data_IF_011226566542
#
_entry.id   IF_011226566542
#
_cell.length_a   1.000
_cell.length_b   1.000
_cell.length_c   1.000
_cell.angle_alpha   90.00
_cell.angle_beta   90.00
_cell.angle_gamma   90.00
#
_symmetry.space_group_name_H-M   'P 1'
#
loop_
_entity.id
_entity.type
_entity.pdbx_description
1 polymer ?
#
# COMPACT_ATOMS: atom_id res chain seq x y z
N UNK A 1 1.51 2.69 -9.91
CA UNK A 1 2.28 1.53 -8.88
C UNK A 1 2.56 0.16 -10.15
N UNK A 2 1.35 -0.16 -10.51
CA UNK A 2 1.55 -0.82 -11.32
C UNK A 2 2.79 -1.18 -12.91
N UNK A 3 2.64 0.02 -13.10
CA UNK A 3 3.57 0.84 -14.45
C UNK A 3 4.49 0.85 -13.88
N UNK A 4 5.16 1.38 -12.62
CA UNK A 4 6.53 1.50 -11.93
C UNK A 4 6.91 0.12 -11.55
N UNK A 5 6.41 -1.27 -11.29
CA UNK A 5 6.92 -1.87 -10.98
C UNK A 5 8.51 -2.31 -10.92
N UNK A 6 8.75 -2.34 -12.33
CA UNK A 6 9.79 -2.49 -12.55
C UNK A 6 10.77 -1.46 -11.86
N UNK A 7 10.66 -0.46 -11.42
CA UNK A 7 11.66 0.73 -11.13
C UNK A 7 11.49 0.20 -9.46
N UNK A 8 10.34 -0.26 -9.03
CA UNK A 8 10.64 -0.27 -7.68
C UNK A 8 11.55 -1.96 -7.58
N UNK A 9 11.32 -2.67 -8.22
CA UNK A 9 12.61 -3.74 -8.53
C UNK A 9 14.15 -3.83 -8.42
N UNK A 10 13.77 -3.19 -9.58
CA UNK A 10 15.65 -1.92 -9.59
C UNK A 10 15.81 -1.65 -8.39
N UNK A 11 15.32 -1.61 -7.58
CA UNK A 11 15.69 -0.76 -6.67
C UNK A 11 15.92 -1.20 -5.19
N UNK A 12 15.43 -2.89 -5.32
CA UNK A 12 15.42 -4.16 -4.55
C UNK A 12 14.31 -3.48 -3.48
N UNK A 13 13.67 -3.17 -3.97
CA UNK A 13 11.73 -3.37 -3.34
C UNK A 13 10.84 -3.85 -3.69
N UNK A 14 10.28 -4.57 -2.68
CA UNK A 14 8.95 -5.43 -3.44
C UNK A 14 7.73 -4.80 -2.99
N UNK A 15 7.05 -4.52 -3.85
CA UNK A 15 5.52 -4.33 -3.75
C UNK A 15 4.85 -4.69 -3.37
N UNK A 16 3.47 -4.13 -2.61
CA UNK A 16 2.21 -5.07 -2.28
C UNK A 16 1.11 -3.74 -1.98
N UNK A 17 -0.04 -4.09 -2.18
CA UNK A 17 -1.26 -3.52 -2.08
C UNK A 17 -2.07 -3.86 -0.76
N UNK A 18 -2.42 -3.04 0.07
CA UNK A 18 -3.08 -3.66 1.08
C UNK A 18 -4.48 -2.85 1.29
N UNK A 19 -5.55 -3.42 1.57
CA UNK A 19 -6.82 -3.03 2.36
C UNK A 19 -7.50 -3.42 3.06
N UNK A 20 -8.74 -3.15 3.46
CA UNK A 20 -9.68 -4.33 4.39
C UNK A 20 -10.30 -5.43 3.19
N UNK A 21 -10.47 -5.40 2.08
CA UNK A 21 -11.03 -5.77 1.31
C UNK A 21 -10.95 -7.53 1.82
N UNK A 22 -11.89 -8.41 1.33
CA UNK A 22 -11.36 -9.99 1.52
C UNK A 22 -9.98 -10.50 0.21
N UNK A 23 -9.35 -11.59 0.70
CA UNK A 23 -8.57 -12.41 -0.16
C UNK A 23 -9.53 -12.52 -1.66
N UNK A 24 -10.62 -12.79 -1.78
CA UNK A 24 -11.65 -13.07 -2.54
C UNK A 24 -11.60 -11.85 -3.60
N UNK A 25 -12.12 -10.91 -2.86
CA UNK A 25 -12.46 -9.31 -3.33
C UNK A 25 -10.68 -9.40 -4.13
N UNK A 26 -10.07 -9.36 -3.44
CA UNK A 26 -8.55 -9.23 -4.46
C UNK A 26 -8.08 -9.84 -5.02
N UNK A 27 -8.46 -11.01 -4.97
CA UNK A 27 -8.04 -12.37 -6.86
C UNK A 27 -8.88 -11.46 -7.57
N UNK A 28 -10.41 -11.50 -7.30
CA UNK A 28 -11.17 -10.76 -8.71
C UNK A 28 -10.34 -9.50 -9.39
N UNK A 29 -10.18 -8.43 -8.30
CA UNK A 29 -9.56 -7.12 -8.30
C UNK A 29 -8.09 -7.57 -9.17
N UNK A 30 -7.16 -7.90 -8.84
CA UNK A 30 -6.20 -8.29 -9.25
C UNK A 30 -6.15 -8.71 -10.72
N UNK A 31 -7.22 -10.08 -10.76
CA UNK A 31 -7.42 -10.44 -12.51
C UNK A 31 -8.07 -9.00 -13.62
N UNK A 32 -8.99 -8.12 -12.96
CA UNK A 32 -9.72 -7.82 -13.51
C UNK A 32 -8.57 -6.22 -13.77
N UNK A 33 -7.66 -5.78 -12.90
CA UNK A 33 -6.68 -4.72 -13.44
C UNK A 33 -5.16 -5.32 -13.84
N UNK A 34 -5.31 -6.55 -14.02
CA UNK A 34 -3.98 -7.07 -14.69
C UNK A 34 -2.63 -7.04 -13.64
N UNK A 35 -2.80 -7.04 -12.81
CA UNK A 35 -2.13 -6.26 -11.48
C UNK A 35 -0.98 -7.36 -11.17
N UNK A 36 0.49 -7.03 -11.38
CA UNK A 36 1.57 -7.87 -10.95
C UNK A 36 2.57 -7.94 -9.84
N UNK A 37 1.69 -7.23 -8.94
CA UNK A 37 2.14 -7.56 -7.52
C UNK A 37 0.65 -7.80 -6.29
N UNK A 38 1.10 -8.62 -5.18
CA UNK A 38 0.49 -9.22 -4.52
C UNK A 38 -0.47 -7.91 -3.80
N UNK A 39 -2.19 -8.59 -3.53
CA UNK A 39 -2.71 -7.86 -2.73
C UNK A 39 -2.72 -8.45 -1.21
N UNK A 40 -2.35 -7.64 -0.33
CA UNK A 40 -2.53 -8.34 1.21
C UNK A 40 -3.94 -8.14 1.85
N UNK A 41 -5.16 -8.34 2.73
CA UNK A 41 -6.36 -8.60 3.13
C UNK A 41 -6.22 -8.10 4.40
N UNK A 42 -5.98 -6.79 4.90
CA UNK A 42 -6.24 -6.62 6.46
C UNK A 42 -7.84 -6.44 6.70
N UNK A 43 -8.40 -8.07 6.59
CA UNK A 43 -9.81 -7.79 6.82
C UNK A 43 -10.35 -7.91 8.26
N UNK A 44 -9.37 -7.79 9.18
CA UNK A 44 -9.01 -7.17 10.73
C UNK A 44 -9.24 -5.91 11.02
N UNK A 45 -8.71 -5.18 10.24
CA UNK A 45 -8.18 -3.85 10.39
C UNK A 45 -6.68 -4.23 11.42
N UNK A 46 -6.17 -4.68 11.32
CA UNK A 46 -5.01 -5.06 12.20
C UNK A 46 -3.85 -4.03 12.35
N UNK A 47 -3.48 -3.72 10.77
CA UNK A 47 -2.54 -2.85 10.07
C UNK A 47 -2.85 -1.16 10.28
N UNK A 48 -4.15 -1.36 9.75
CA UNK A 48 -5.10 -0.32 9.60
C UNK A 48 -5.19 0.63 10.88
N UNK A 49 -5.09 -0.23 12.40
CA UNK A 49 -5.17 0.05 13.51
C UNK A 49 -3.70 0.38 13.88
N UNK A 50 -2.94 -0.86 14.19
CA UNK A 50 -1.46 -0.21 13.94
C UNK A 50 -0.51 0.73 14.01
N UNK A 51 -0.75 1.05 12.32
CA UNK A 51 -0.55 2.45 11.60
C UNK A 51 -0.75 3.30 11.73
N UNK A 52 -2.37 3.54 12.50
CA UNK A 52 -2.92 4.81 13.02
C UNK A 52 -3.49 5.30 11.73
N UNK A 53 -4.02 4.54 10.43
CA UNK A 53 -4.48 5.11 9.19
C UNK A 53 -6.22 4.98 9.08
N UNK A 54 -7.12 4.69 10.39
CA UNK A 54 -8.17 4.19 10.33
C UNK A 54 -8.80 5.61 10.02
N UNK A 55 -10.04 5.46 9.08
CA UNK A 55 -10.63 6.50 9.23
C UNK A 55 -12.05 6.23 9.18
N UNK A 56 -13.13 7.25 9.31
CA UNK A 56 -14.38 6.90 8.90
C UNK A 56 -14.91 7.45 7.44
N UNK A 57 -15.15 6.35 6.61
CA UNK A 57 -15.84 7.08 5.10
C UNK A 57 -17.22 6.71 4.63
N UNK A 58 -18.01 7.73 4.32
CA UNK A 58 -19.54 6.98 3.65
C UNK A 58 -20.22 6.21 5.25
N UNK A 59 -19.83 5.84 6.13
CA UNK A 59 -20.45 5.77 7.47
C UNK A 59 -19.56 4.29 7.47
N UNK A 60 -18.24 3.92 6.64
CA UNK A 60 -18.26 2.98 7.02
C UNK A 60 -16.36 2.94 7.84
N UNK A 61 -16.50 2.34 8.63
CA UNK A 61 -15.48 2.22 9.69
C UNK A 61 -14.09 1.77 9.33
N UNK A 62 -13.12 2.02 9.93
CA UNK A 62 -11.75 1.63 10.07
C UNK A 62 -11.32 1.56 8.08
N UNK A 63 -12.04 2.40 6.95
CA UNK A 63 -11.56 2.90 6.44
C UNK A 63 -9.66 3.04 5.92
N UNK A 64 -8.95 2.33 5.54
CA UNK A 64 -7.43 2.76 5.31
C UNK A 64 -7.05 4.12 4.42
N UNK A 65 -6.74 5.35 4.69
CA UNK A 65 -6.66 6.05 4.76
C UNK A 65 -5.14 5.92 3.64
N UNK A 66 -5.59 6.68 1.88
CA UNK A 66 -4.33 6.09 1.47
C UNK A 66 -2.97 6.37 1.76
N UNK A 67 -1.97 5.36 1.92
CA UNK A 67 -0.65 5.91 2.71
C UNK A 67 -0.07 4.77 1.66
N UNK A 68 1.34 5.09 1.56
CA UNK A 68 2.16 4.10 1.52
C UNK A 68 3.74 4.44 2.51
N UNK A 69 3.75 3.36 2.87
CA UNK A 69 4.96 3.22 3.85
C UNK A 69 6.18 1.87 3.30
N UNK A 70 7.37 2.68 3.13
CA UNK A 70 8.64 2.03 2.97
C UNK A 70 9.06 1.11 4.49
N UNK A 71 9.27 -0.76 4.08
CA UNK A 71 9.74 -1.50 5.52
C UNK A 71 10.87 -1.95 4.74
N UNK A 72 11.46 -1.86 5.65
CA UNK A 72 13.16 -2.75 5.65
C UNK A 72 12.89 -4.10 6.28
N UNK A 73 14.04 -4.95 5.68
CA UNK A 73 13.92 -6.07 6.30
C UNK A 73 13.49 -6.96 7.34
N UNK A 74 14.29 -5.69 8.37
CA UNK A 74 13.71 -5.81 9.53
C UNK A 74 13.19 -5.69 10.22
N UNK A 75 11.82 -4.78 9.57
CA UNK A 75 10.37 -4.11 9.98
C UNK A 75 10.09 -3.35 10.40
N UNK A 76 11.62 -2.31 9.96
CA UNK A 76 11.24 -0.95 10.51
C UNK A 76 10.15 -0.15 9.10
N UNK A 77 9.72 1.03 9.78
CA UNK A 77 9.07 2.19 8.91
C UNK A 77 10.01 3.14 8.67
N UNK A 78 10.91 2.66 7.09
CA UNK A 78 11.82 3.57 6.93
C UNK A 78 11.21 5.46 6.40
N UNK A 79 10.03 4.70 6.13
CA UNK A 79 9.02 6.13 4.97
C UNK A 79 8.09 5.92 5.54
N UNK A 80 6.70 6.94 5.61
CA UNK A 80 5.55 6.99 5.77
C UNK A 80 4.95 8.39 4.87
N UNK A 81 3.96 7.79 4.35
CA UNK A 81 2.77 9.43 3.27
C UNK A 81 1.77 8.56 3.29
N UNK A 82 0.93 9.73 4.03
CA UNK A 82 -0.15 9.79 3.64
C UNK A 82 -1.34 10.50 2.60
N UNK A 83 -1.77 10.56 1.99
CA UNK A 83 -2.49 11.10 0.38
C UNK A 83 -4.04 11.61 1.13
N UNK A 84 -4.78 12.52 0.31
CA UNK A 84 -6.03 12.51 0.45
C UNK A 84 -7.13 11.13 -0.42
N UNK A 85 -7.81 11.11 -0.37
CA UNK A 85 -8.68 9.38 -0.77
C UNK A 85 -8.69 9.71 -2.11
N UNK A 86 -8.65 11.21 -2.81
CA UNK A 86 -8.92 11.10 -4.22
C UNK A 86 -7.56 11.57 -4.79
N UNK A 87 -6.58 11.66 -4.12
CA UNK A 87 -5.11 12.03 -4.56
C UNK A 87 -4.55 10.63 -5.19
N UNK A 88 -3.43 10.53 -5.75
CA UNK A 88 -2.98 9.77 -6.62
C UNK A 88 -1.68 9.77 -5.21
N UNK A 89 -1.07 8.99 -4.95
CA UNK A 89 0.09 8.75 -4.75
C UNK A 89 1.39 9.26 -5.39
N UNK A 90 2.17 9.81 -4.68
CA UNK A 90 3.75 10.41 -5.29
C UNK A 90 4.90 9.50 -4.87
N UNK A 91 5.02 8.34 -6.53
CA UNK A 91 5.68 7.45 -6.15
C UNK A 91 7.14 7.53 -6.57
N UNK A 92 7.55 9.06 -6.53
CA UNK A 92 9.18 9.13 -7.08
C UNK A 92 9.40 9.47 -5.62
N UNK A 93 8.49 10.06 -4.72
CA UNK A 93 9.57 10.13 -3.37
C UNK A 93 9.73 9.06 -2.83
N UNK A 94 8.99 7.88 -2.59
CA UNK A 94 9.12 6.37 -2.11
C UNK A 94 10.43 5.96 -2.82
N UNK A 95 10.53 6.18 -4.02
CA UNK A 95 11.46 5.40 -4.72
C UNK A 95 12.78 6.09 -4.61
N UNK A 96 12.78 7.38 -4.89
CA UNK A 96 14.12 7.97 -3.96
C UNK A 96 14.70 7.70 -2.80
N UNK A 97 13.83 7.43 -1.50
CA UNK A 97 14.08 7.13 -0.82
C UNK A 97 14.26 5.85 -0.15
N UNK A 98 13.79 5.10 -1.65
CA UNK A 98 14.74 3.39 -1.18
C UNK A 98 15.76 3.45 -1.90
N UNK A 99 16.09 4.20 -2.89
CA UNK A 99 17.69 4.25 -3.36
C UNK A 99 18.39 4.95 -2.42
N UNK A 100 17.90 5.24 -1.32
CA UNK A 100 19.05 6.29 -0.66
C UNK A 100 19.58 5.46 0.67
N UNK A 101 18.72 4.08 0.60
CA UNK A 101 19.09 3.09 1.68
C UNK A 101 20.22 2.13 1.50
#
# INVERSE_FOLDING_TARGET
MRDRSAEFEEAGVRLFGVSRDSPWTHIAWSQVLDLNFPLLSDWNADAVHALGIGFEHRGLKDVAARSVFLVDEGGTVRGAWRYETGEVPDFDVPLATARAL
#
